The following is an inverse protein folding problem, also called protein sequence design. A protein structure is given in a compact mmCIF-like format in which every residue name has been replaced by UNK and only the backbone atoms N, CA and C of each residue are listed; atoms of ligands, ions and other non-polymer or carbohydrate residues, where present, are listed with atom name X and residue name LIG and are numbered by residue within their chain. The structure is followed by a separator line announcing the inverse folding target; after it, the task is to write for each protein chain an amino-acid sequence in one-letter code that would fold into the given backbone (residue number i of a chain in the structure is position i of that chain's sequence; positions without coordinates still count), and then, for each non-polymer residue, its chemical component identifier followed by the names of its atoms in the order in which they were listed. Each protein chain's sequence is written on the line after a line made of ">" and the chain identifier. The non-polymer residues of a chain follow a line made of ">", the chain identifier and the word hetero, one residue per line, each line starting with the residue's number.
data_IF_901582558065
#
_entry.id   IF_901582558065
#
_cell.length_a   1.000
_cell.length_b   1.000
_cell.length_c   1.000
_cell.angle_alpha   90.00
_cell.angle_beta   90.00
_cell.angle_gamma   90.00
#
_symmetry.space_group_name_H-M   'P 1'
#
loop_
_entity.id
_entity.type
_entity.pdbx_description
1 polymer ?
#
# COMPACT_ATOMS: atom_id res chain seq x y z
N UNK A 1 60.40 -13.59 31.22
CA UNK A 1 60.18 -14.98 31.78
C UNK A 1 59.32 -15.25 31.38
N UNK A 2 59.49 -16.45 29.99
CA UNK A 2 58.78 -17.35 29.21
C UNK A 2 58.45 -18.75 29.90
N UNK A 3 56.79 -18.88 30.28
CA UNK A 3 56.41 -20.18 30.22
C UNK A 3 55.43 -20.26 29.43
N UNK A 4 55.73 -21.61 28.77
CA UNK A 4 55.39 -22.56 27.67
C UNK A 4 54.29 -23.28 28.58
N UNK A 5 52.69 -23.76 27.65
CA UNK A 5 52.04 -25.00 27.73
C UNK A 5 51.02 -24.47 26.47
N UNK A 6 52.07 -25.52 25.13
CA UNK A 6 51.35 -26.29 24.18
C UNK A 6 50.79 -27.14 25.12
N UNK A 7 49.82 -28.56 25.15
CA UNK A 7 49.32 -28.64 24.05
C UNK A 7 47.84 -29.75 24.06
N UNK A 8 47.04 -29.90 22.74
CA UNK A 8 46.57 -30.59 22.79
C UNK A 8 44.78 -31.54 23.43
N UNK A 9 43.69 -30.27 22.74
CA UNK A 9 42.69 -31.03 22.55
C UNK A 9 42.14 -31.37 20.69
N UNK A 10 42.72 -31.73 19.90
CA UNK A 10 41.91 -32.01 19.23
C UNK A 10 41.00 -32.93 19.12
N UNK A 11 39.97 -32.71 18.30
CA UNK A 11 38.60 -33.48 18.42
C UNK A 11 37.07 -33.26 18.58
N UNK A 12 36.58 -32.68 17.46
CA UNK A 12 35.21 -32.93 16.90
C UNK A 12 34.61 -32.00 18.49
N UNK A 13 34.33 -30.12 18.45
CA UNK A 13 32.93 -29.77 18.42
C UNK A 13 33.23 -28.44 17.80
N UNK A 14 33.75 -28.20 16.52
CA UNK A 14 34.00 -26.68 16.03
C UNK A 14 32.91 -26.29 14.93
N UNK A 15 32.02 -26.33 14.69
CA UNK A 15 30.67 -26.16 13.96
C UNK A 15 29.63 -25.92 14.02
N UNK A 16 29.22 -25.64 15.85
CA UNK A 16 27.58 -25.58 16.12
C UNK A 16 27.67 -24.34 16.88
N UNK A 17 28.54 -23.25 16.98
CA UNK A 17 28.40 -21.73 18.40
C UNK A 17 28.24 -21.12 16.99
N UNK A 18 28.60 -21.29 15.95
CA UNK A 18 28.58 -19.50 15.22
C UNK A 18 27.59 -19.36 14.48
N UNK A 19 26.10 -20.19 14.60
CA UNK A 19 25.01 -19.93 13.25
C UNK A 19 23.95 -19.54 14.86
N UNK A 20 23.97 -19.42 16.30
CA UNK A 20 23.14 -18.95 16.97
C UNK A 20 23.31 -17.15 17.54
N UNK A 21 24.64 -16.75 17.14
CA UNK A 21 25.44 -15.54 16.96
C UNK A 21 24.84 -14.50 16.73
N UNK A 22 24.88 -15.13 15.27
CA UNK A 22 25.12 -14.49 13.96
C UNK A 22 23.43 -13.88 13.66
N UNK A 23 22.50 -14.21 13.82
CA UNK A 23 20.87 -14.21 13.29
C UNK A 23 19.84 -12.92 14.20
N UNK A 24 20.97 -12.76 15.39
CA UNK A 24 20.39 -12.00 16.33
C UNK A 24 20.32 -10.35 15.63
N UNK A 25 21.23 -9.93 14.99
CA UNK A 25 21.51 -8.26 15.45
C UNK A 25 21.31 -7.75 13.88
N UNK A 26 21.19 -8.64 12.75
CA UNK A 26 20.52 -8.20 11.42
C UNK A 26 19.39 -8.19 11.69
N UNK A 27 18.25 -9.18 12.35
CA UNK A 27 16.95 -8.91 12.18
C UNK A 27 15.91 -7.91 12.92
N UNK A 28 16.37 -6.89 13.70
CA UNK A 28 15.84 -5.82 15.11
C UNK A 28 16.03 -4.65 14.11
N UNK A 29 17.20 -4.43 13.55
CA UNK A 29 17.43 -2.98 12.89
C UNK A 29 16.56 -2.44 11.78
N UNK A 30 16.05 -3.59 11.03
CA UNK A 30 15.02 -3.10 10.12
C UNK A 30 13.86 -2.97 9.95
N UNK A 31 13.03 -3.78 11.59
CA UNK A 31 11.63 -3.06 12.00
C UNK A 31 11.23 -1.85 12.77
N UNK A 32 12.79 -1.45 13.27
CA UNK A 32 12.77 -0.22 14.38
C UNK A 32 12.69 0.88 13.83
N UNK A 33 13.16 0.84 12.32
CA UNK A 33 13.56 2.05 11.91
C UNK A 33 12.16 2.26 10.65
N UNK A 34 11.28 0.96 10.15
CA UNK A 34 9.66 1.28 9.69
C UNK A 34 8.86 1.29 10.87
N UNK A 35 8.79 1.20 11.99
CA UNK A 35 8.36 1.55 13.38
C UNK A 35 8.40 3.33 13.00
N UNK A 36 9.37 3.89 13.33
CA UNK A 36 9.77 5.08 13.49
C UNK A 36 8.87 5.90 12.12
N UNK A 37 8.85 5.86 11.16
CA UNK A 37 8.32 6.29 10.36
C UNK A 37 6.84 6.54 10.21
N UNK A 38 6.23 5.02 10.62
CA UNK A 38 5.10 5.34 10.74
C UNK A 38 4.51 5.88 12.42
N UNK A 39 5.22 5.71 12.94
CA UNK A 39 4.32 6.45 14.57
C UNK A 39 3.50 7.77 14.69
N UNK A 40 4.35 8.73 13.72
CA UNK A 40 2.84 9.59 13.63
C UNK A 40 1.50 9.43 13.28
N UNK A 41 1.66 8.67 12.52
CA UNK A 41 0.12 7.99 11.96
C UNK A 41 -0.69 7.15 13.27
N UNK A 42 0.39 6.20 13.51
CA UNK A 42 -0.27 5.05 14.36
C UNK A 42 -0.94 6.35 15.61
N UNK A 43 -0.25 6.86 16.00
CA UNK A 43 -0.46 7.89 17.31
C UNK A 43 -1.24 8.94 17.13
N UNK A 44 -1.52 9.24 15.78
CA UNK A 44 -2.43 10.52 15.34
C UNK A 44 -4.20 10.10 15.67
N UNK A 45 -4.57 11.29 16.19
CA UNK A 45 -5.76 11.27 16.75
C UNK A 45 -6.78 11.89 15.29
N UNK A 46 -8.16 11.45 14.81
CA UNK A 46 -8.28 11.70 13.58
C UNK A 46 -8.80 13.22 12.94
N UNK A 47 -8.67 14.37 13.85
CA UNK A 47 -8.60 15.25 13.46
C UNK A 47 -7.16 15.49 12.71
N UNK A 48 -5.56 15.15 13.10
CA UNK A 48 -4.68 15.43 13.01
C UNK A 48 -4.80 14.49 11.32
N UNK A 49 -5.17 13.02 11.48
CA UNK A 49 -4.84 12.56 10.03
C UNK A 49 -5.98 13.03 8.83
N UNK A 50 -7.15 13.62 9.49
CA UNK A 50 -7.60 14.85 8.02
C UNK A 50 -6.87 16.03 8.03
N UNK A 51 -6.02 16.50 8.68
CA UNK A 51 -5.35 17.68 8.53
C UNK A 51 -4.11 17.29 7.83
N UNK A 52 -3.50 16.21 8.03
CA UNK A 52 -2.42 15.90 7.46
C UNK A 52 -3.02 15.23 5.63
N UNK A 53 -3.80 14.80 5.68
CA UNK A 53 -4.01 14.16 4.50
C UNK A 53 -4.72 15.34 3.75
N UNK A 54 -5.72 16.49 4.32
CA UNK A 54 -6.25 17.48 3.13
C UNK A 54 -5.35 18.86 3.43
N UNK A 55 -4.94 19.32 4.25
CA UNK A 55 -3.90 20.46 4.25
C UNK A 55 -2.53 20.47 3.99
N UNK A 56 -1.90 19.33 4.32
CA UNK A 56 -0.50 18.50 4.13
C UNK A 56 -0.15 17.83 2.97
N UNK A 57 -1.35 17.17 2.30
CA UNK A 57 -1.16 16.67 0.95
C UNK A 57 -0.44 15.46 1.15
N UNK A 58 -0.74 14.77 2.71
CA UNK A 58 0.04 13.49 2.63
C UNK A 58 -0.97 12.58 2.24
N UNK A 59 -0.58 11.31 1.36
CA UNK A 59 -1.18 9.98 0.58
C UNK A 59 -1.08 8.75 1.75
N UNK A 60 -0.09 9.12 2.68
CA UNK A 60 -0.26 8.02 3.66
C UNK A 60 -1.02 8.47 4.90
N UNK A 61 -1.50 9.99 5.11
CA UNK A 61 -2.63 10.41 6.00
C UNK A 61 -3.79 10.34 5.30
N UNK A 62 -4.10 10.20 4.08
CA UNK A 62 -5.22 9.77 3.44
C UNK A 62 -5.63 8.35 3.44
N UNK A 63 -4.73 7.70 3.22
CA UNK A 63 -5.15 5.86 3.33
C UNK A 63 -5.67 5.88 5.10
N UNK A 64 -4.91 5.80 5.98
CA UNK A 64 -5.25 6.06 7.73
C UNK A 64 -6.38 6.78 7.74
N UNK A 65 -6.74 7.59 7.48
CA UNK A 65 -7.99 8.78 7.77
C UNK A 65 -9.42 7.58 6.81
N UNK A 66 -8.91 7.22 5.63
CA UNK A 66 -10.07 6.99 4.67
C UNK A 66 -10.33 5.40 5.22
N UNK A 67 -9.49 4.58 6.09
CA UNK A 67 -9.76 3.08 6.71
C UNK A 67 -10.25 4.03 7.90
N UNK A 68 -10.21 4.41 8.60
CA UNK A 68 -10.52 5.15 9.88
C UNK A 68 -12.12 5.25 9.54
N UNK A 69 -12.44 6.16 8.76
CA UNK A 69 -14.10 6.29 7.83
C UNK A 69 -14.81 5.18 7.53
N UNK A 70 -14.11 4.32 7.26
CA UNK A 70 -14.60 2.92 7.15
C UNK A 70 -14.94 2.40 8.05
N UNK A 71 -14.16 1.93 8.93
CA UNK A 71 -14.50 1.33 10.21
C UNK A 71 -15.52 2.17 11.25
N UNK A 72 -15.49 3.45 11.12
CA UNK A 72 -17.08 4.50 11.58
C UNK A 72 -17.97 4.11 10.63
N UNK A 73 -18.53 3.45 9.80
CA UNK A 73 -19.48 3.29 8.79
C UNK A 73 -19.86 4.66 7.72
N UNK A 74 -18.38 6.08 8.26
CA UNK A 74 -18.59 7.14 7.14
C UNK A 74 -18.04 6.90 6.23
N UNK A 75 -18.79 5.67 4.96
CA UNK A 75 -18.07 5.76 3.50
C UNK A 75 -18.14 7.06 2.84
N UNK A 76 -18.65 7.98 2.95
CA UNK A 76 -18.56 8.56 2.13
C UNK A 76 -17.44 9.49 2.42
N UNK A 77 -17.09 9.64 3.62
CA UNK A 77 -15.62 10.79 4.13
C UNK A 77 -14.81 9.49 3.86
N UNK A 78 -14.59 8.73 3.53
CA UNK A 78 -13.58 7.32 3.23
C UNK A 78 -13.27 7.21 1.58
N UNK A 79 -14.56 7.12 1.17
CA UNK A 79 -14.03 7.45 -0.65
C UNK A 79 -13.42 8.89 -0.72
N UNK A 80 -13.79 9.83 0.19
CA UNK A 80 -13.47 11.32 -0.38
C UNK A 80 -11.64 11.27 -0.27
N UNK A 81 -11.32 10.35 1.23
CA UNK A 81 -10.13 10.52 2.03
C UNK A 81 -9.37 9.35 0.41
N UNK A 82 -9.68 8.92 0.02
CA UNK A 82 -9.44 7.82 -0.87
C UNK A 82 -8.68 8.20 -2.09
N UNK A 83 -9.94 9.09 -2.73
CA UNK A 83 -9.92 10.17 -3.74
C UNK A 83 -8.92 11.48 -3.76
N UNK A 84 -8.29 12.01 -2.93
CA UNK A 84 -7.25 12.49 -2.53
C UNK A 84 -5.98 11.92 -2.37
N UNK A 85 -5.86 10.67 -1.76
CA UNK A 85 -5.06 9.89 -1.75
C UNK A 85 -4.68 9.38 -2.99
N UNK A 86 -5.51 8.85 -4.01
CA UNK A 86 -5.24 8.52 -5.41
C UNK A 86 -4.58 9.59 -6.29
N UNK A 87 -5.28 11.09 -6.28
CA UNK A 87 -4.57 12.47 -6.46
C UNK A 87 -3.31 12.48 -6.37
N UNK A 88 -2.85 12.04 -5.11
CA UNK A 88 -1.77 12.63 -4.61
C UNK A 88 -0.42 11.41 -4.56
N UNK A 89 -1.01 10.05 -5.41
CA UNK A 89 0.00 9.20 -5.05
C UNK A 89 1.35 9.42 -6.26
N UNK A 90 2.23 9.20 -5.05
CA UNK A 90 3.75 9.36 -4.98
C UNK A 90 4.13 8.34 -4.68
N UNK A 91 4.11 7.60 -3.71
CA UNK A 91 4.07 6.00 -3.02
C UNK A 91 3.10 5.03 -2.95
N UNK A 92 3.66 4.07 -2.35
CA UNK A 92 2.61 2.72 -2.17
C UNK A 92 1.25 3.34 -1.43
N UNK A 93 1.42 4.07 -0.51
CA UNK A 93 0.16 4.40 0.00
C UNK A 93 -1.28 4.65 -0.90
N UNK A 94 -0.61 5.75 -2.14
CA UNK A 94 -1.35 6.73 -2.39
C UNK A 94 -2.15 5.70 -3.65
N UNK A 95 -1.22 4.80 -4.20
CA UNK A 95 -1.78 3.35 -4.74
C UNK A 95 -2.73 2.21 -4.33
N UNK A 96 -2.63 2.25 -2.67
CA UNK A 96 -3.50 1.53 -2.58
C UNK A 96 -4.65 2.23 -1.88
N UNK A 97 -4.90 3.42 -1.92
CA UNK A 97 -5.92 4.55 -2.18
C UNK A 97 -6.98 4.58 -3.44
N UNK A 98 -6.08 4.55 -4.44
CA UNK A 98 -6.80 3.71 -6.03
C UNK A 98 -7.51 2.72 -5.55
N UNK A 99 -6.74 1.25 -4.98
CA UNK A 99 -6.89 0.29 -5.09
C UNK A 99 -8.47 0.04 -4.32
N UNK A 100 -8.66 0.67 -2.81
CA UNK A 100 -9.49 0.66 -2.24
C UNK A 100 -10.65 1.51 -2.93
N UNK A 101 -10.66 2.95 -3.49
CA UNK A 101 -11.20 3.50 -4.42
C UNK A 101 -12.08 2.24 -5.25
N UNK A 102 -11.41 1.38 -6.52
CA UNK A 102 -11.57 0.57 -6.91
C UNK A 102 -12.96 -0.25 -6.48
N UNK A 103 -12.34 -0.85 -4.90
CA UNK A 103 -13.43 -2.18 -4.63
C UNK A 103 -14.20 -1.17 -3.85
N UNK A 104 -14.83 0.04 -3.36
CA UNK A 104 -15.45 0.55 -3.04
C UNK A 104 -16.67 0.51 -4.31
N UNK A 105 -16.07 1.29 -5.68
CA UNK A 105 -17.12 1.10 -6.63
C UNK A 105 -17.69 -0.53 -7.40
N UNK A 106 -16.50 -1.14 -6.87
CA UNK A 106 -17.00 -2.62 -7.00
C UNK A 106 -18.25 -2.80 -6.44
N UNK A 107 -18.73 -2.72 -4.87
CA UNK A 107 -19.32 -3.06 -3.86
C UNK A 107 -20.29 -2.22 -3.94
N UNK A 108 -20.04 -0.70 -4.11
CA UNK A 108 -21.41 0.71 -4.01
C UNK A 108 -21.30 1.03 -2.51
N UNK A 109 -19.82 0.82 -1.55
CA UNK A 109 -19.76 1.37 -0.76
C UNK A 109 -19.72 2.52 -0.57
N UNK A 110 -20.52 3.39 0.19
CA UNK A 110 -20.28 4.72 -0.04
C UNK A 110 -20.82 5.54 -1.44
N UNK A 111 -20.99 4.68 -2.23
CA UNK A 111 -21.24 5.40 -4.00
C UNK A 111 -22.62 4.20 -4.35
N UNK A 112 -22.91 4.49 -5.72
CA UNK A 112 -23.52 3.26 -6.05
C UNK A 112 -22.47 2.62 -6.57
N UNK A 113 -22.61 1.10 -7.08
CA UNK A 113 -21.63 0.62 -7.48
C UNK A 113 -21.53 0.88 -9.28
N UNK A 114 -20.40 0.75 -9.81
CA UNK A 114 -20.11 1.30 -11.12
C UNK A 114 -19.17 0.39 -11.63
N UNK A 115 -19.27 -0.84 -11.86
CA UNK A 115 -18.11 -1.72 -13.15
C UNK A 115 -17.12 -0.50 -13.74
N UNK A 116 -17.49 0.73 -14.59
CA UNK A 116 -16.91 1.46 -15.44
C UNK A 116 -16.07 2.47 -14.37
N UNK A 117 -16.22 2.90 -13.34
CA UNK A 117 -15.15 3.53 -12.77
C UNK A 117 -14.40 2.59 -11.74
N UNK A 118 -14.88 1.17 -11.40
CA UNK A 118 -14.33 0.18 -10.44
C UNK A 118 -12.97 -0.33 -11.60
N UNK A 119 -13.21 -0.48 -12.61
CA UNK A 119 -12.39 -1.24 -14.09
C UNK A 119 -11.75 0.25 -14.21
N UNK A 120 -11.76 1.10 -14.56
CA UNK A 120 -11.19 2.46 -14.77
C UNK A 120 -10.01 2.43 -13.63
N UNK A 121 -10.26 2.53 -11.94
CA UNK A 121 -8.71 2.53 -10.90
C UNK A 121 -8.00 1.64 -11.12
N UNK A 122 -8.36 0.14 -11.25
CA UNK A 122 -7.93 -0.80 -12.03
C UNK A 122 -7.20 -1.11 -12.66
N UNK A 123 -7.38 -0.20 -13.62
CA UNK A 123 -6.34 0.00 -14.66
C UNK A 123 -5.32 1.05 -15.15
N UNK A 124 -5.78 2.17 -14.04
CA UNK A 124 -5.02 3.19 -13.44
C UNK A 124 -3.38 2.71 -12.99
N UNK A 125 -3.84 1.67 -12.16
CA UNK A 125 -3.21 0.64 -10.82
C UNK A 125 -1.92 -0.39 -11.81
N UNK A 126 -2.53 -0.22 -13.30
CA UNK A 126 -1.44 -1.23 -14.14
C UNK A 126 -1.00 -0.55 -14.81
N UNK A 127 -1.34 0.84 -15.21
CA UNK A 127 -0.64 1.26 -16.28
C UNK A 127 0.71 2.59 -15.12
N UNK A 128 0.65 2.72 -13.95
CA UNK A 128 1.84 3.77 -13.18
C UNK A 128 2.08 2.51 -13.00
N UNK A 129 3.58 3.07 -11.85
CA UNK A 129 4.23 1.82 -11.25
C UNK A 129 3.86 1.97 -9.99
N UNK A 130 3.14 1.14 -9.45
CA UNK A 130 3.09 0.73 -8.19
C UNK A 130 3.74 -0.55 -7.92
N UNK A 131 3.70 -1.04 -6.71
CA UNK A 131 4.40 -2.22 -6.21
C UNK A 131 3.65 -3.11 -6.87
N UNK A 132 4.81 -4.85 -7.33
CA UNK A 132 4.27 -5.83 -8.00
C UNK A 132 2.71 -6.53 -7.43
N UNK A 133 2.77 -6.33 -5.95
CA UNK A 133 1.61 -6.79 -5.52
C UNK A 133 0.11 -6.57 -5.25
N UNK A 134 0.59 -4.92 -5.38
CA UNK A 134 -0.78 -4.04 -5.97
C UNK A 134 -1.18 -4.27 -7.86
N UNK A 135 -0.18 -4.23 -8.43
CA UNK A 135 -0.15 -3.91 -9.99
C UNK A 135 -1.28 -6.00 -10.50
N UNK A 136 -0.75 -7.10 -9.56
CA UNK A 136 -1.30 -7.79 -9.70
C UNK A 136 -3.03 -8.10 -9.56
N UNK A 137 -3.05 -7.46 -8.02
CA UNK A 137 -4.13 -7.57 -7.20
C UNK A 137 -5.53 -6.70 -8.58
N UNK A 138 -4.99 -5.52 -8.97
CA UNK A 138 -5.49 -5.17 -9.80
C UNK A 138 -5.94 -5.66 -11.22
N UNK A 139 -4.89 -6.27 -11.48
CA UNK A 139 -5.14 -7.07 -13.01
C UNK A 139 -6.09 -8.29 -12.39
N UNK A 140 -5.92 -9.14 -11.73
CA UNK A 140 -6.84 -9.97 -11.34
C UNK A 140 -8.12 -9.50 -10.90
N UNK A 141 -8.37 -8.61 -10.92
CA UNK A 141 -10.01 -7.90 -10.36
C UNK A 141 -10.43 -6.94 -11.57
N UNK A 142 -9.59 -6.42 -12.21
CA UNK A 142 -10.09 -5.81 -13.91
C UNK A 142 -10.47 -7.17 -14.64
N UNK A 143 -9.30 -8.46 -14.43
CA UNK A 143 -10.23 -9.60 -15.52
C UNK A 143 -11.49 -9.85 -15.09
N UNK A 144 -11.73 -10.16 -13.61
CA UNK A 144 -13.15 -10.40 -13.25
C UNK A 144 -14.13 -9.60 -13.26
N UNK A 145 -13.49 -8.46 -13.45
CA UNK A 145 -14.70 -7.46 -13.96
C UNK A 145 -15.24 -7.38 -15.27
N UNK A 146 -14.41 -7.68 -15.93
CA UNK A 146 -13.99 -7.55 -17.51
C UNK A 146 -15.33 -8.45 -18.07
N UNK A 147 -15.51 -9.93 -17.48
CA UNK A 147 -16.33 -10.91 -17.88
C UNK A 147 -17.78 -10.25 -17.67
N UNK A 148 -18.57 -9.49 -16.92
CA UNK A 148 -19.69 -8.86 -16.49
C UNK A 148 -20.09 -7.51 -17.33
N UNK A 149 -18.93 -6.99 -17.73
CA UNK A 149 -19.02 -5.77 -18.41
C UNK A 149 -19.45 -5.92 -20.20
N UNK A 150 -19.67 -4.79 -21.06
CA UNK A 150 -19.53 -4.67 -22.28
C UNK A 150 -18.54 -4.04 -23.01
N UNK A 151 -18.51 -4.16 -24.24
CA UNK A 151 -17.01 -3.66 -24.47
C UNK A 151 -17.06 -2.01 -24.85
N UNK A 152 -18.06 -1.85 -25.16
CA UNK A 152 -18.49 -0.09 -24.86
C UNK A 152 -18.05 0.39 -22.99
N UNK A 153 -18.51 -0.21 -22.15
CA UNK A 153 -18.26 0.29 -21.11
C UNK A 153 -17.02 -0.46 -20.53
N UNK A 154 -16.23 -1.42 -20.65
CA UNK A 154 -14.48 -1.48 -20.67
C UNK A 154 -13.88 0.04 -21.87
N UNK A 155 -14.44 -0.03 -22.79
CA UNK A 155 -13.61 1.49 -23.69
C UNK A 155 -13.79 2.41 -22.79
N UNK A 156 -14.82 2.82 -22.48
CA UNK A 156 -15.16 3.79 -21.34
C UNK A 156 -14.71 4.21 -20.06
N UNK A 157 -14.20 3.43 -19.58
CA UNK A 157 -13.39 2.68 -18.34
C UNK A 157 -11.95 3.09 -18.91
N UNK A 158 -11.50 2.41 -19.93
CA UNK A 158 -10.05 2.23 -20.15
C UNK A 158 -9.55 4.44 -20.65
N UNK A 159 -10.75 4.46 -21.66
CA UNK A 159 -10.55 5.69 -22.15
C UNK A 159 -10.29 7.09 -20.85
N UNK A 160 -11.16 7.11 -19.26
CA UNK A 160 -11.10 7.32 -18.67
C UNK A 160 -9.68 7.39 -17.36
N UNK A 161 -9.28 5.78 -18.07
CA UNK A 161 -8.09 5.50 -17.10
C UNK A 161 -7.19 6.26 -18.19
N UNK A 162 -6.52 6.47 -19.50
CA UNK A 162 -5.94 7.14 -20.00
C UNK A 162 -6.10 8.63 -19.59
N UNK A 163 -7.02 9.56 -19.57
CA UNK A 163 -7.70 10.49 -19.24
C UNK A 163 -6.74 10.96 -17.88
N UNK A 164 -7.05 10.11 -17.07
CA UNK A 164 -6.57 10.12 -15.50
C UNK A 164 -4.91 10.68 -15.61
N UNK A 165 -4.21 9.80 -16.63
CA UNK A 165 -2.67 9.94 -16.54
C UNK A 165 -2.24 10.86 -17.21
N UNK A 166 -2.93 11.58 -18.51
CA UNK A 166 -2.97 12.68 -18.46
C UNK A 166 -3.17 13.73 -18.09
N UNK A 167 -3.79 14.19 -16.81
CA UNK A 167 -3.86 15.13 -16.32
C UNK A 167 -2.75 15.11 -14.86
N UNK A 168 -2.81 14.55 -14.65
CA UNK A 168 -1.28 13.75 -13.28
C UNK A 168 -0.20 14.28 -14.00
N UNK A 169 0.17 13.80 -15.57
CA UNK A 169 1.36 14.56 -16.06
C UNK A 169 1.90 15.70 -16.57
N UNK A 170 0.50 16.86 -16.42
CA UNK A 170 1.09 17.78 -16.91
C UNK A 170 1.22 18.74 -15.80
#
# INVERSE_FOLDING_TARGET
>A
MLVWYKTEMSGRISNFLWVIGFCAVLGAVGQASAQGKFQRYIRAVPADLFEMCVNRSDDIACYFYGGLQKKRGNMVNARDAFFLGAQLARERAGFVCMLELARMYEKGEGVRADSIQAYRWYTVLMTDQPAQDLRAAASNKRQSLAAGMTADQIAKAQAMARAWKTQRGS
#
